data_IF_952843139853
#
_entry.id   IF_952843139853
#
_cell.length_a   1.000
_cell.length_b   1.000
_cell.length_c   1.000
_cell.angle_alpha   90.00
_cell.angle_beta   90.00
_cell.angle_gamma   90.00
#
_symmetry.space_group_name_H-M   'P 1'
#
loop_
_entity.id
_entity.type
_entity.pdbx_description
1 polymer ?
#
# COMPACT_ATOMS: atom_id res chain seq x y z
N UNK A 1 22.98 -12.91 22.08
CA UNK A 1 22.54 -14.28 21.70
C UNK A 1 21.04 -13.35 21.14
N UNK A 2 20.90 -13.84 19.82
CA UNK A 2 19.24 -13.17 19.35
C UNK A 2 18.48 -14.28 19.63
N UNK A 3 17.16 -13.59 19.98
CA UNK A 3 16.08 -13.75 20.39
C UNK A 3 15.29 -15.36 19.61
N UNK A 4 14.87 -16.56 20.23
CA UNK A 4 14.03 -17.33 19.49
C UNK A 4 12.91 -16.53 18.80
N UNK A 5 12.67 -17.16 17.35
CA UNK A 5 11.60 -16.87 16.87
C UNK A 5 10.20 -16.90 17.81
N UNK A 6 9.95 -17.81 18.70
CA UNK A 6 8.96 -18.11 19.38
C UNK A 6 8.93 -16.95 20.72
N UNK A 7 9.83 -16.43 21.36
CA UNK A 7 10.23 -15.76 22.30
C UNK A 7 9.63 -14.31 21.60
N UNK A 8 10.35 -13.89 20.46
CA UNK A 8 10.28 -12.90 19.25
C UNK A 8 8.05 -12.40 19.28
N UNK A 9 7.69 -13.64 18.76
CA UNK A 9 6.30 -13.16 18.23
C UNK A 9 5.23 -13.14 19.73
N UNK A 10 5.97 -14.11 20.99
CA UNK A 10 5.31 -13.86 21.83
C UNK A 10 5.40 -12.36 22.54
N UNK A 11 6.03 -11.94 22.48
CA UNK A 11 6.88 -10.20 22.93
C UNK A 11 5.88 -9.46 22.12
N UNK A 12 5.75 -9.33 20.18
CA UNK A 12 5.39 -8.74 19.64
C UNK A 12 3.79 -8.57 20.11
N UNK A 13 3.09 -10.28 20.07
CA UNK A 13 1.69 -10.32 20.60
C UNK A 13 1.53 -9.85 21.77
N UNK A 14 2.33 -9.86 22.77
CA UNK A 14 1.81 -10.22 24.32
C UNK A 14 0.76 -10.69 24.74
N UNK A 15 1.19 -12.04 24.40
CA UNK A 15 0.51 -12.99 24.56
C UNK A 15 0.99 -14.55 23.81
N UNK A 16 0.68 -15.55 24.88
CA UNK A 16 1.32 -17.00 24.16
C UNK A 16 0.70 -16.95 22.87
N UNK A 17 1.57 -18.00 21.38
CA UNK A 17 1.14 -17.77 20.33
C UNK A 17 -0.22 -18.97 20.32
N UNK A 18 0.06 -20.29 21.17
CA UNK A 18 -1.12 -20.75 21.24
C UNK A 18 -2.65 -19.94 21.50
N UNK A 19 -2.68 -18.75 22.09
CA UNK A 19 -4.07 -18.72 22.96
C UNK A 19 -4.19 -17.11 21.91
N UNK A 20 -3.36 -16.89 21.30
CA UNK A 20 -3.62 -15.49 20.46
C UNK A 20 -4.45 -16.04 19.30
N UNK A 21 -5.29 -15.17 18.98
CA UNK A 21 -6.25 -14.99 17.77
C UNK A 21 -5.19 -14.69 16.51
N UNK A 22 -5.26 -15.32 15.26
CA UNK A 22 -5.23 -15.35 14.17
C UNK A 22 -5.04 -13.62 13.57
N UNK A 23 -5.95 -12.88 13.83
CA UNK A 23 -5.88 -11.28 13.64
C UNK A 23 -4.84 -10.58 14.40
N UNK A 24 -4.41 -11.34 15.92
CA UNK A 24 -3.25 -10.83 16.64
C UNK A 24 -2.47 -11.04 16.46
N UNK A 25 -1.68 -12.28 15.88
CA UNK A 25 -0.94 -12.94 15.35
C UNK A 25 -0.55 -12.47 14.00
N UNK A 26 -0.94 -11.92 13.42
CA UNK A 26 -1.36 -11.30 11.76
C UNK A 26 -0.61 -9.89 12.21
N UNK A 27 -0.94 -8.98 13.29
CA UNK A 27 -0.49 -7.61 14.05
C UNK A 27 0.98 -7.65 14.06
N UNK A 28 1.26 -8.96 15.16
CA UNK A 28 2.91 -9.47 15.05
C UNK A 28 3.56 -9.30 14.46
N UNK A 29 3.24 -10.40 13.53
CA UNK A 29 3.93 -10.34 11.91
C UNK A 29 4.29 -9.15 10.88
N UNK A 30 3.09 -8.51 11.19
CA UNK A 30 3.20 -7.12 10.75
C UNK A 30 4.42 -5.91 11.53
N UNK A 31 4.26 -6.05 12.18
CA UNK A 31 5.28 -5.60 13.25
C UNK A 31 6.60 -6.17 13.14
N UNK A 32 7.20 -7.44 13.34
CA UNK A 32 8.40 -8.30 12.46
C UNK A 32 8.81 -7.76 11.39
N UNK A 33 7.89 -8.01 10.39
CA UNK A 33 8.44 -7.60 8.52
C UNK A 33 8.65 -6.01 8.67
N UNK A 34 7.98 -4.85 9.75
CA UNK A 34 7.94 -3.73 9.48
C UNK A 34 9.70 -3.67 10.16
N UNK A 35 9.74 -4.00 11.57
CA UNK A 35 10.86 -4.07 12.10
C UNK A 35 12.45 -4.73 11.15
N UNK A 36 12.22 -6.05 10.68
CA UNK A 36 13.09 -6.42 9.93
C UNK A 36 13.39 -5.57 8.48
N UNK A 37 12.21 -5.02 8.06
CA UNK A 37 12.59 -4.42 6.43
C UNK A 37 13.52 -3.48 6.80
N UNK A 38 13.06 -2.39 8.16
CA UNK A 38 13.54 -1.29 8.32
C UNK A 38 15.70 -1.28 8.34
N UNK A 39 15.78 -2.87 8.50
CA UNK A 39 17.04 -3.05 8.78
C UNK A 39 17.73 -3.24 7.11
N UNK A 40 16.76 -3.53 6.35
CA UNK A 40 17.47 -3.57 5.17
C UNK A 40 17.33 -2.32 3.98
N UNK A 41 17.11 -1.19 4.74
CA UNK A 41 17.25 0.42 4.18
C UNK A 41 18.35 0.40 3.87
N UNK A 42 18.77 1.29 3.14
CA UNK A 42 19.99 1.16 2.80
C UNK A 42 19.74 2.74 1.90
N UNK A 43 21.01 3.58 2.60
CA UNK A 43 21.45 4.81 2.08
C UNK A 43 21.47 5.20 0.45
N UNK A 44 21.12 6.29 0.00
CA UNK A 44 21.51 6.45 -1.71
C UNK A 44 22.71 7.36 -1.82
N UNK A 45 23.56 6.65 -2.29
CA UNK A 45 24.74 7.62 -2.97
C UNK A 45 24.77 7.62 -4.69
N UNK A 46 24.09 8.63 -5.07
CA UNK A 46 24.08 9.09 -6.76
C UNK A 46 22.75 8.89 -7.14
N UNK A 47 22.71 8.46 -8.42
CA UNK A 47 21.29 7.88 -8.81
C UNK A 47 19.95 7.03 -8.27
N UNK A 48 18.94 7.37 -8.36
CA UNK A 48 17.37 6.92 -8.03
C UNK A 48 16.25 6.98 -8.89
N UNK A 49 16.15 5.87 -9.44
CA UNK A 49 14.90 5.90 -9.82
C UNK A 49 13.48 6.05 -9.36
N UNK A 50 12.54 6.98 -9.83
CA UNK A 50 11.56 6.76 -9.20
C UNK A 50 10.38 6.71 -10.79
N UNK A 51 9.62 5.61 -9.84
CA UNK A 51 8.60 4.88 -10.89
C UNK A 51 7.29 5.49 -10.84
N UNK A 52 6.75 6.42 -11.69
CA UNK A 52 5.30 6.62 -11.44
C UNK A 52 4.40 5.95 -12.09
N UNK A 53 3.17 6.10 -11.45
CA UNK A 53 2.70 4.75 -12.10
C UNK A 53 0.76 5.44 -11.42
N UNK A 54 -0.16 5.28 -12.31
CA UNK A 54 -1.30 5.36 -11.40
C UNK A 54 -2.13 4.00 -10.72
N UNK A 55 -1.05 2.66 -10.87
CA UNK A 55 -1.32 1.58 -10.52
C UNK A 55 -0.07 0.78 -9.72
N UNK A 56 -0.29 0.21 -9.01
CA UNK A 56 0.72 -0.73 -8.37
C UNK A 56 -0.49 -2.14 -7.61
N UNK A 57 -0.51 -3.21 -8.39
CA UNK A 57 -1.04 -4.67 -8.67
C UNK A 57 0.09 -5.17 -7.40
N UNK A 58 0.24 -5.34 -5.92
CA UNK A 58 1.68 -5.36 -5.20
C UNK A 58 1.06 -7.02 -4.50
N UNK A 59 -0.45 -6.62 -4.48
CA UNK A 59 -0.81 -8.27 -4.06
C UNK A 59 -0.40 -8.36 -2.77
N UNK A 60 -1.19 -9.64 -1.85
CA UNK A 60 -0.58 -9.61 -0.24
C UNK A 60 0.53 -9.76 0.08
N UNK A 61 1.16 -8.77 1.13
CA UNK A 61 2.42 -8.42 1.20
C UNK A 61 2.95 -9.78 2.55
N UNK A 62 2.37 -10.29 3.03
CA UNK A 62 3.24 -10.99 4.27
C UNK A 62 4.01 -11.57 4.21
N UNK A 63 3.51 -12.97 3.00
CA UNK A 63 4.22 -13.89 2.96
C UNK A 63 5.80 -13.66 1.92
N UNK A 64 5.18 -12.71 0.93
CA UNK A 64 5.99 -11.81 0.21
C UNK A 64 7.04 -11.27 1.28
N UNK A 65 6.93 -10.83 2.02
CA UNK A 65 8.27 -9.92 2.57
C UNK A 65 8.57 -11.35 3.99
N UNK A 66 7.95 -12.09 4.57
CA UNK A 66 8.47 -13.03 5.00
C UNK A 66 9.58 -14.05 4.50
N UNK A 67 9.35 -14.15 3.56
CA UNK A 67 10.29 -15.01 2.20
C UNK A 67 11.13 -14.06 2.11
N UNK A 68 10.98 -13.27 1.49
CA UNK A 68 11.91 -11.69 0.92
C UNK A 68 13.05 -11.64 2.32
N UNK A 69 12.70 -11.79 3.16
CA UNK A 69 13.67 -11.37 4.68
C UNK A 69 13.79 -12.75 5.10
N UNK A 70 14.13 -13.57 4.53
CA UNK A 70 14.39 -15.47 5.06
C UNK A 70 13.71 -15.77 6.31
N UNK A 71 12.46 -15.76 6.84
CA UNK A 71 11.64 -15.74 7.60
C UNK A 71 11.09 -16.70 7.85
N UNK A 72 10.28 -17.12 6.51
CA UNK A 72 9.04 -17.70 6.08
C UNK A 72 9.10 -18.90 6.82
N UNK A 73 10.06 -19.43 6.83
CA UNK A 73 10.16 -21.17 7.30
C UNK A 73 10.15 -21.25 8.61
N UNK A 74 11.28 -20.45 9.42
CA UNK A 74 11.16 -20.02 10.94
C UNK A 74 9.97 -19.48 11.76
N UNK A 75 8.93 -18.73 10.60
CA UNK A 75 8.02 -18.22 11.32
C UNK A 75 6.28 -19.28 11.38
N UNK A 76 6.57 -20.11 10.06
CA UNK A 76 4.95 -21.33 9.97
C UNK A 76 6.13 -22.39 10.93
N UNK A 77 7.26 -22.98 11.21
CA UNK A 77 7.49 -23.61 12.05
C UNK A 77 7.05 -23.92 13.65
N UNK A 78 7.13 -21.95 13.93
CA UNK A 78 7.16 -21.37 15.18
C UNK A 78 5.16 -21.45 15.72
N UNK A 79 4.60 -21.52 14.35
CA UNK A 79 3.36 -21.10 14.84
C UNK A 79 2.81 -22.62 14.51
N UNK A 80 3.42 -23.86 13.89
CA UNK A 80 3.03 -24.83 14.33
C UNK A 80 3.21 -25.62 15.34
N UNK A 81 4.40 -25.27 15.94
CA UNK A 81 4.43 -25.96 17.04
C UNK A 81 3.70 -25.48 18.15
N UNK A 82 3.03 -24.14 17.78
CA UNK A 82 1.92 -23.70 19.03
C UNK A 82 0.37 -23.64 18.31
N UNK A 83 0.42 -24.98 16.95
CA UNK A 83 -0.97 -25.50 16.85
C UNK A 83 -1.47 -24.48 16.24
N UNK A 84 -1.34 -23.86 15.57
CA UNK A 84 -1.26 -22.28 14.68
C UNK A 84 -1.14 -22.76 12.93
N UNK A 85 -1.89 -22.20 12.45
CA UNK A 85 -1.50 -22.23 10.65
C UNK A 85 -1.19 -20.90 10.00
N UNK A 86 0.01 -20.49 9.97
CA UNK A 86 0.60 -19.43 8.62
C UNK A 86 -0.53 -18.73 7.73
N UNK A 87 -1.64 -20.20 7.20
CA UNK A 87 -1.92 -20.12 6.11
C UNK A 87 -3.56 -19.09 6.68
N UNK A 88 -3.79 -19.36 7.89
CA UNK A 88 -5.07 -18.54 8.46
C UNK A 88 -4.39 -17.68 8.96
N UNK A 89 -3.54 -17.19 9.48
CA UNK A 89 -3.20 -16.15 9.54
C UNK A 89 -3.18 -15.09 8.58
N UNK A 90 -2.85 -15.20 7.01
CA UNK A 90 -2.24 -14.48 5.91
C UNK A 90 -3.77 -14.73 5.56
N UNK A 91 -4.95 -14.66 5.56
CA UNK A 91 -6.19 -14.81 5.03
C UNK A 91 -6.88 -13.50 6.17
N UNK A 92 -6.25 -12.96 7.47
CA UNK A 92 -6.82 -11.74 7.75
C UNK A 92 -5.31 -10.41 7.28
N UNK A 93 -5.15 -10.69 6.43
CA UNK A 93 -4.32 -9.45 5.13
C UNK A 93 -5.54 -9.15 4.45
N UNK A 94 -5.96 -7.48 4.44
CA UNK A 94 -6.46 -6.95 3.33
C UNK A 94 -5.65 -6.91 2.28
N UNK A 95 -6.27 -7.47 0.51
CA UNK A 95 -5.47 -7.08 -0.37
C UNK A 95 -5.67 -5.66 -0.74
N UNK A 96 -4.31 -5.48 -0.66
CA UNK A 96 -3.93 -3.99 -1.27
C UNK A 96 -5.03 -3.16 -2.29
N UNK A 97 -5.93 -2.87 -2.28
CA UNK A 97 -6.15 -2.63 -4.13
C UNK A 97 -5.86 -1.58 -4.33
N UNK A 98 -4.64 -1.12 -5.01
CA UNK A 98 -3.78 -0.35 -5.45
C UNK A 98 -3.43 -0.31 -7.03
N UNK A 99 -3.80 -1.24 -7.66
CA UNK A 99 -4.14 -1.80 -8.85
C UNK A 99 -4.52 -2.98 -9.55
N UNK A 100 -4.85 -2.94 -11.09
CA UNK A 100 -5.67 -4.27 -11.83
C UNK A 100 -4.80 -4.32 -12.87
N UNK A 101 -4.54 -5.74 -13.62
CA UNK A 101 -4.18 -6.13 -14.86
C UNK A 101 -2.44 -6.07 -15.04
N UNK A 102 -2.44 -5.48 -16.32
CA UNK A 102 -1.25 -5.60 -16.82
C UNK A 102 0.04 -4.52 -15.84
N UNK A 103 -0.38 -3.13 -16.82
CA UNK A 103 -0.19 -2.11 -15.69
C UNK A 103 0.20 -2.11 -14.62
N UNK A 104 -0.79 -2.27 -13.62
CA UNK A 104 -0.07 -2.36 -12.47
C UNK A 104 0.51 -3.56 -12.19
N UNK A 105 0.21 -4.80 -12.91
CA UNK A 105 1.29 -6.05 -12.43
C UNK A 105 2.84 -5.65 -12.78
N UNK A 106 2.67 -5.28 -14.18
CA UNK A 106 4.57 -4.20 -14.56
C UNK A 106 5.02 -3.64 -13.31
N UNK A 107 4.24 -2.71 -12.90
CA UNK A 107 4.76 -1.55 -11.81
C UNK A 107 5.26 -2.02 -10.49
N UNK A 108 4.67 -3.17 -10.11
CA UNK A 108 4.73 -4.26 -8.76
C UNK A 108 5.73 -4.77 -8.84
N UNK A 109 5.82 -5.57 -9.74
CA UNK A 109 7.59 -6.37 -10.69
C UNK A 109 8.64 -5.69 -11.10
N UNK A 110 8.50 -4.03 -11.30
CA UNK A 110 9.90 -3.32 -11.51
C UNK A 110 9.91 -2.93 -9.85
N UNK A 111 9.30 -2.70 -8.98
CA UNK A 111 9.63 -2.15 -7.93
C UNK A 111 10.25 -3.39 -7.11
N UNK A 112 9.94 -5.02 -6.90
CA UNK A 112 10.35 -5.94 -6.42
C UNK A 112 11.57 -6.39 -7.12
N UNK A 113 11.86 -6.35 -8.37
CA UNK A 113 13.29 -6.32 -9.07
C UNK A 113 14.28 -5.63 -8.63
N UNK A 114 13.84 -3.82 -8.45
CA UNK A 114 14.73 -2.77 -7.96
C UNK A 114 15.67 -3.20 -6.86
N UNK A 115 14.16 -3.33 -5.66
CA UNK A 115 14.46 -3.85 -4.20
C UNK A 115 15.57 -5.15 -4.34
N UNK A 116 14.87 -5.98 -5.20
CA UNK A 116 15.84 -7.51 -5.10
C UNK A 116 17.55 -7.46 -5.96
N UNK A 117 17.27 -6.55 -6.66
CA UNK A 117 18.96 -5.98 -7.12
C UNK A 117 19.93 -4.98 -6.46
N UNK A 118 19.34 -4.83 -5.26
CA UNK A 118 19.84 -3.49 -4.89
C UNK A 118 19.99 -2.34 -5.51
N UNK A 119 18.69 -2.12 -6.04
CA UNK A 119 18.84 -0.78 -6.68
C UNK A 119 17.99 0.00 -6.53
N UNK A 120 18.45 1.54 -6.12
CA UNK A 120 17.68 2.46 -5.27
C UNK A 120 16.35 2.75 -6.42
N UNK A 121 15.13 2.74 -5.91
CA UNK A 121 14.36 2.90 -6.66
C UNK A 121 13.13 2.65 -5.87
N UNK A 122 12.18 3.95 -6.20
CA UNK A 122 11.05 4.20 -5.28
C UNK A 122 9.59 4.43 -6.29
N UNK A 123 8.60 4.05 -5.81
CA UNK A 123 7.12 3.78 -6.88
C UNK A 123 6.26 5.42 -6.45
N UNK A 124 5.93 5.80 -6.89
CA UNK A 124 5.22 6.62 -6.35
C UNK A 124 3.51 6.74 -7.30
N UNK A 125 2.71 6.44 -6.70
CA UNK A 125 1.08 6.22 -7.11
C UNK A 125 0.42 7.04 -6.12
N UNK A 126 -1.26 6.67 -6.11
CA UNK A 126 -2.14 7.13 -5.16
C UNK A 126 -2.68 6.05 -4.06
N UNK A 127 -2.97 6.66 -2.93
CA UNK A 127 -3.86 5.31 -2.12
C UNK A 127 -4.96 5.48 -2.59
N UNK A 128 -6.10 4.81 -3.44
CA UNK A 128 -7.27 4.48 -3.69
C UNK A 128 -7.96 3.94 -2.39
N UNK A 129 -9.07 4.38 -1.96
CA UNK A 129 -9.87 3.73 -0.61
C UNK A 129 -10.47 2.69 -1.31
N UNK A 130 -11.05 2.60 -2.56
CA UNK A 130 -11.68 1.63 -3.69
C UNK A 130 -11.00 1.31 -4.98
N UNK A 131 -10.03 -0.28 -4.97
CA UNK A 131 -9.35 -0.05 -6.11
C UNK A 131 -10.38 -1.18 -6.78
N UNK A 132 -11.03 -2.22 -6.12
CA UNK A 132 -11.43 -3.29 -7.00
C UNK A 132 -13.35 -3.16 -6.23
N UNK A 133 -14.00 -3.76 -6.57
CA UNK A 133 -15.13 -3.86 -6.53
C UNK A 133 -15.81 -5.37 -6.24
N UNK A 134 -16.51 -5.52 -4.93
CA UNK A 134 -16.77 -6.50 -4.33
C UNK A 134 -18.39 -6.81 -5.64
N UNK A 135 -18.21 -8.29 -5.95
CA UNK A 135 -18.80 -8.60 -6.70
C UNK A 135 -20.16 -9.65 -6.04
N UNK A 136 -21.19 -8.87 -6.11
CA UNK A 136 -22.09 -9.82 -5.66
C UNK A 136 -23.28 -9.87 -6.38
N UNK A 137 -24.53 -10.82 -6.18
CA UNK A 137 -26.06 -11.16 -6.77
C UNK A 137 -27.02 -10.36 -6.20
N UNK A 138 -27.78 -9.76 -6.80
CA UNK A 138 -28.98 -9.12 -6.17
C UNK A 138 -30.46 -9.60 -7.80
N UNK A 139 -31.04 -10.32 -7.16
CA UNK A 139 -32.24 -10.47 -8.51
C UNK A 139 -31.83 -11.08 -9.11
N UNK A 140 -30.56 -12.26 -8.99
CA UNK A 140 -29.86 -12.71 -10.59
C UNK A 140 -29.31 -11.79 -11.26
N UNK A 141 -28.85 -10.69 -10.92
CA UNK A 141 -27.73 -9.51 -11.76
C UNK A 141 -26.67 -9.25 -10.33
N UNK A 142 -25.52 -9.35 -11.74
CA UNK A 142 -24.64 -8.95 -11.11
C UNK A 142 -24.41 -7.48 -9.92
N UNK A 143 -23.87 -7.33 -9.36
CA UNK A 143 -24.21 -6.06 -8.87
C UNK A 143 -22.62 -6.18 -7.80
N UNK A 144 -21.70 -4.52 -8.32
CA UNK A 144 -21.17 -4.57 -8.04
C UNK A 144 -21.05 -3.57 -6.29
N UNK A 145 -20.36 -3.52 -5.69
CA UNK A 145 -20.43 -2.61 -4.45
C UNK A 145 -18.76 -2.28 -3.88
N UNK A 146 -18.44 -1.45 -3.16
CA UNK A 146 -17.07 -0.89 -2.83
C UNK A 146 -16.49 -2.22 -1.77
N UNK A 147 -15.35 -2.28 -2.31
CA UNK A 147 -14.22 -2.91 -1.47
C UNK A 147 -13.20 -2.55 -0.52
N UNK A 148 -13.66 -2.13 0.20
CA UNK A 148 -12.82 -1.22 1.38
C UNK A 148 -11.68 -1.99 1.80
N UNK A 149 -10.34 -1.76 1.71
CA UNK A 149 -9.09 -2.68 1.94
C UNK A 149 -8.44 -1.44 3.02
N UNK A 150 -9.07 -0.50 3.22
CA UNK A 150 -8.31 0.45 4.08
C UNK A 150 -8.19 -0.23 5.85
N UNK A 151 -7.78 -0.62 6.52
CA UNK A 151 -7.61 -0.89 8.05
C UNK A 151 -6.43 -0.29 8.52
N UNK A 152 -6.65 -0.03 9.74
CA UNK A 152 -5.57 0.16 10.96
C UNK A 152 -4.33 -0.83 10.76
N UNK A 153 -4.30 -2.09 10.39
CA UNK A 153 -3.84 -2.99 9.99
C UNK A 153 -2.85 -2.78 8.56
N UNK A 154 -3.33 -2.07 7.74
CA UNK A 154 -2.58 -1.21 6.21
C UNK A 154 -1.30 -1.36 6.42
N UNK A 155 -0.53 -1.90 5.64
CA UNK A 155 1.10 -1.85 5.58
C UNK A 155 1.38 -0.05 5.02
N UNK A 156 0.46 0.39 4.27
CA UNK A 156 1.16 1.82 4.22
C UNK A 156 0.61 2.76 5.24
N UNK A 157 1.65 3.12 5.66
CA UNK A 157 1.42 4.10 7.14
C UNK A 157 1.77 5.54 6.57
N UNK A 158 0.62 6.05 7.02
CA UNK A 158 0.59 7.55 7.05
C UNK A 158 2.01 8.66 7.50
N UNK A 159 2.36 9.61 7.16
CA UNK A 159 3.75 10.22 7.50
C UNK A 159 2.95 12.08 7.64
N UNK A 160 3.67 12.54 8.40
CA UNK A 160 3.38 14.09 8.55
C UNK A 160 3.47 14.81 7.66
N UNK A 161 4.27 14.29 6.11
CA UNK A 161 4.57 14.85 4.66
C UNK A 161 3.27 15.21 4.02
N UNK A 162 3.10 16.58 4.15
CA UNK A 162 1.86 16.91 3.29
C UNK A 162 2.57 17.49 2.16
N UNK A 163 1.96 17.67 0.91
CA UNK A 163 2.64 18.71 -0.32
C UNK A 163 1.12 19.31 -0.78
N UNK A 164 1.04 20.56 -0.95
CA UNK A 164 0.17 21.16 -1.58
C UNK A 164 -0.02 21.56 -3.35
N UNK A 165 -1.43 20.62 -3.87
CA UNK A 165 -1.63 20.84 -4.54
C UNK A 165 -2.55 21.84 -5.59
N UNK A 166 -2.25 22.57 -6.20
CA UNK A 166 -3.50 23.47 -7.19
C UNK A 166 -3.65 22.65 -8.29
N UNK A 167 -5.09 22.46 -8.16
CA UNK A 167 -6.29 22.05 -9.20
C UNK A 167 -7.55 22.56 -9.45
N UNK A 168 -8.05 23.04 -10.67
CA UNK A 168 -9.63 23.52 -10.41
C UNK A 168 -9.67 24.65 -9.83
N UNK A 169 -8.51 25.98 -9.24
CA UNK A 169 -8.56 26.97 -9.09
C UNK A 169 -8.47 26.70 -7.13
N UNK A 170 -8.32 25.70 -6.58
CA UNK A 170 -8.24 25.64 -5.32
C UNK A 170 -6.74 24.19 -4.93
N UNK A 171 -6.68 24.68 -3.73
CA UNK A 171 -5.30 24.03 -3.43
C UNK A 171 -5.63 23.00 -2.69
N UNK A 172 -5.01 21.82 -2.89
CA UNK A 172 -5.55 20.43 -2.33
C UNK A 172 -4.08 19.81 -1.28
N UNK A 173 -4.43 18.76 -0.23
CA UNK A 173 -3.41 18.76 0.64
C UNK A 173 -3.48 17.01 -0.04
N UNK A 174 -1.73 16.79 -0.25
CA UNK A 174 -1.58 15.75 -0.51
C UNK A 174 -0.95 15.21 0.40
N UNK A 175 -1.14 14.24 1.30
CA UNK A 175 -1.14 13.37 2.19
C UNK A 175 -0.21 12.21 2.06
N UNK A 176 1.40 12.32 2.24
CA UNK A 176 2.28 11.11 1.92
C UNK A 176 2.18 9.65 2.96
N UNK A 177 1.59 8.64 2.57
CA UNK A 177 1.91 7.76 3.11
C UNK A 177 3.19 6.68 2.36
N UNK A 178 3.82 5.60 3.16
CA UNK A 178 5.09 5.19 2.55
C UNK A 178 5.11 3.70 3.03
N UNK A 179 4.67 2.90 1.92
CA UNK A 179 4.68 1.08 2.07
C UNK A 179 6.29 0.89 1.79
N UNK A 180 6.92 -0.10 2.48
CA UNK A 180 7.94 -0.59 2.43
C UNK A 180 7.91 -1.64 1.32
N UNK A 181 9.07 -2.11 0.01
CA UNK A 181 9.42 -3.02 -0.71
C UNK A 181 10.56 -3.30 -0.32
N UNK A 182 10.13 -4.99 0.01
CA UNK A 182 11.71 -5.53 1.01
C UNK A 182 11.55 -6.39 -0.45
N UNK A 183 12.87 -6.43 -1.23
CA UNK A 183 13.59 -7.61 -2.22
C UNK A 183 13.81 -8.46 -1.41
N UNK A 184 13.98 -9.54 -1.85
CA UNK A 184 14.65 -11.14 -2.06
C UNK A 184 16.10 -10.97 -1.37
N UNK A 185 16.11 -11.17 -0.42
CA UNK A 185 17.46 -10.57 0.26
C UNK A 185 18.62 -9.11 -0.05
N UNK A 186 17.49 -8.58 -0.43
CA UNK A 186 18.11 -7.15 -1.75
C UNK A 186 18.30 -5.77 -0.31
N UNK A 187 18.00 -5.06 -0.89
CA UNK A 187 16.86 -3.59 0.09
C UNK A 187 15.54 -3.75 0.29
N UNK A 188 15.46 -2.56 0.90
CA UNK A 188 13.76 -1.96 1.35
C UNK A 188 13.86 -1.04 0.49
N UNK A 189 13.31 -0.85 -0.87
CA UNK A 189 12.30 0.35 -0.89
C UNK A 189 11.37 0.85 -0.30
N UNK A 190 10.81 1.98 -1.17
CA UNK A 190 9.43 2.64 -1.15
C UNK A 190 8.71 2.58 -1.99
N UNK A 191 7.31 2.72 -2.00
CA UNK A 191 6.14 2.87 -2.77
C UNK A 191 5.52 4.13 -2.07
N UNK A 192 5.46 5.49 -2.29
CA UNK A 192 5.16 6.23 -2.00
C UNK A 192 3.87 6.23 -2.38
N UNK A 193 2.53 6.89 -1.34
CA UNK A 193 1.47 6.38 -2.03
C UNK A 193 0.55 8.17 -1.55
N UNK A 194 -0.11 8.98 -2.24
CA UNK A 194 -0.86 9.92 -2.09
C UNK A 194 -2.17 9.84 -1.84
N UNK A 195 -2.63 10.55 -1.03
CA UNK A 195 -4.25 10.48 -0.63
C UNK A 195 -4.44 11.82 0.06
N UNK A 196 -5.90 12.27 -0.37
CA UNK A 196 -6.42 13.42 0.47
C UNK A 196 -7.15 13.01 1.89
N UNK A 197 -6.60 13.57 2.50
CA UNK A 197 -7.25 13.85 3.95
C UNK A 197 -8.71 13.91 3.99
N UNK A 198 -9.08 14.63 3.26
CA UNK A 198 -10.47 14.74 2.84
C UNK A 198 -11.97 13.83 2.27
N UNK A 199 -11.12 12.97 1.49
CA UNK A 199 -12.00 11.77 1.26
C UNK A 199 -12.97 11.00 1.96
N UNK A 200 -14.12 10.94 2.06
CA UNK A 200 -15.69 11.16 2.42
C UNK A 200 -15.91 9.73 1.60
N UNK A 201 -15.88 8.54 2.22
CA UNK A 201 -16.21 7.21 1.99
C UNK A 201 -18.08 7.15 2.09
N UNK A 202 -18.41 8.00 2.78
CA UNK A 202 -19.89 7.85 2.88
C UNK A 202 -20.58 8.34 1.99
N UNK A 203 -19.88 9.45 0.78
CA UNK A 203 -20.46 9.65 -0.28
C UNK A 203 -21.28 8.74 -1.72
N UNK A 204 -20.54 7.54 -1.19
CA UNK A 204 -21.06 6.11 -2.02
C UNK A 204 -22.30 5.94 -1.94
N UNK A 205 -23.12 6.42 -3.02
CA UNK A 205 -24.67 6.16 -2.67
C UNK A 205 -25.14 4.60 -3.15
N UNK A 206 -25.86 4.45 -4.16
CA UNK A 206 -26.37 2.69 -4.36
C UNK A 206 -25.11 2.22 -5.34
N UNK A 207 -24.98 0.97 -4.81
CA UNK A 207 -23.51 0.34 -5.55
C UNK A 207 -22.58 1.11 -5.58
N UNK A 208 -21.79 1.67 -6.55
CA UNK A 208 -20.72 2.35 -7.02
C UNK A 208 -20.79 4.02 -7.12
N UNK A 209 -22.23 4.76 -7.35
CA UNK A 209 -22.26 5.61 -7.34
C UNK A 209 -21.61 6.75 -6.51
N UNK A 210 -21.47 7.94 -7.19
CA UNK A 210 -21.29 9.08 -6.29
C UNK A 210 -21.34 10.52 -6.92
N UNK A 211 -21.14 11.79 -6.54
CA UNK A 211 -20.99 12.75 -7.20
C UNK A 211 -19.52 12.82 -7.49
N UNK A 212 -19.10 13.07 -8.70
CA UNK A 212 -17.85 13.08 -9.09
C UNK A 212 -16.94 14.68 -9.44
N UNK A 213 -18.69 15.36 -9.17
CA UNK A 213 -17.52 17.11 -8.82
C UNK A 213 -17.08 17.13 -7.79
N UNK A 214 -17.48 16.59 -6.62
CA UNK A 214 -16.66 17.18 -5.56
C UNK A 214 -15.77 16.33 -5.20
N UNK A 215 -14.63 17.04 -5.66
CA UNK A 215 -13.54 16.14 -5.94
C UNK A 215 -12.70 16.24 -4.70
N UNK A 216 -12.99 17.34 -3.62
CA UNK A 216 -12.04 17.20 -2.44
C UNK A 216 -12.56 16.13 -0.87
N UNK A 217 -13.77 15.46 -1.97
CA UNK A 217 -14.26 14.02 -1.69
C UNK A 217 -13.85 12.51 -2.21
N UNK A 218 -13.76 13.09 -3.04
CA UNK A 218 -13.62 11.62 -3.96
C UNK A 218 -12.60 11.56 -4.99
N UNK A 219 -11.43 12.91 -5.20
CA UNK A 219 -10.11 12.65 -5.93
C UNK A 219 -9.68 11.73 -5.65
N UNK A 220 -9.52 10.77 -4.58
CA UNK A 220 -8.39 9.03 -4.39
C UNK A 220 -9.74 8.05 -4.27
N UNK A 221 -10.91 8.27 -3.74
CA UNK A 221 -11.66 7.47 -3.73
C UNK A 221 -12.06 6.12 -4.42
N UNK A 222 -11.72 6.17 -5.77
CA UNK A 222 -12.04 5.06 -6.82
C UNK A 222 -10.44 5.26 -7.80
N UNK A 223 -10.22 3.70 -7.60
CA UNK A 223 -9.08 3.68 -8.68
C UNK A 223 -9.91 3.86 -10.11
N UNK A 224 -11.10 2.99 -10.31
CA UNK A 224 -11.27 3.14 -11.18
C UNK A 224 -12.70 3.94 -11.52
N UNK A 225 -13.33 5.39 -11.12
CA UNK A 225 -14.46 5.71 -11.24
C UNK A 225 -15.15 5.16 -12.52
N UNK A 226 -16.13 5.45 -12.54
CA UNK A 226 -17.26 5.65 -13.85
C UNK A 226 -16.62 6.81 -15.22
N UNK A 227 -16.04 6.47 -15.74
CA UNK A 227 -15.61 7.65 -16.95
C UNK A 227 -16.24 7.46 -18.15
N UNK A 228 -17.89 6.79 -17.98
CA UNK A 228 -18.70 7.25 -19.41
C UNK A 228 -19.45 8.38 -19.48
N UNK A 229 -18.97 9.30 -18.35
CA UNK A 229 -19.42 10.51 -18.89
C UNK A 229 -18.18 11.57 -18.47
N UNK A 230 -18.66 12.83 -18.97
CA UNK A 230 -17.43 14.12 -19.07
C UNK A 230 -17.08 14.01 -17.58
N UNK A 231 -17.89 14.32 -16.48
CA UNK A 231 -17.19 14.35 -14.96
C UNK A 231 -16.05 13.63 -14.39
N UNK A 232 -16.83 12.16 -14.99
CA UNK A 232 -15.96 10.93 -14.51
C UNK A 232 -14.66 10.89 -15.41
N UNK A 233 -14.38 11.28 -16.37
CA UNK A 233 -13.25 11.20 -17.19
C UNK A 233 -12.34 13.04 -17.06
N UNK A 234 -13.21 13.94 -16.44
CA UNK A 234 -12.09 15.00 -16.03
C UNK A 234 -11.84 14.34 -14.46
N UNK A 235 -12.43 13.65 -13.73
CA UNK A 235 -11.87 13.13 -12.62
C UNK A 235 -10.76 12.60 -12.58
N UNK A 236 -10.54 11.66 -13.49
CA UNK A 236 -9.18 10.85 -13.77
C UNK A 236 -8.04 11.54 -14.03
N UNK A 237 -8.31 12.71 -15.21
CA UNK A 237 -7.46 13.67 -15.31
C UNK A 237 -6.87 13.99 -14.31
N UNK A 238 -7.89 14.40 -13.59
CA UNK A 238 -7.49 15.42 -11.74
C UNK A 238 -6.62 14.53 -11.31
N UNK A 239 -6.89 12.71 -10.86
CA UNK A 239 -5.99 11.63 -10.25
C UNK A 239 -4.85 11.78 -10.96
N UNK A 240 -4.53 11.59 -11.87
CA UNK A 240 -3.32 11.73 -12.76
C UNK A 240 -2.34 13.02 -12.60
N UNK A 241 -3.11 13.90 -12.33
CA UNK A 241 -2.25 15.41 -12.25
C UNK A 241 -1.83 15.36 -10.85
N UNK A 242 -2.84 15.21 -9.76
CA UNK A 242 -2.48 15.47 -8.45
C UNK A 242 -1.64 14.46 -8.06
N UNK A 243 -1.25 13.64 -8.57
CA UNK A 243 -0.22 12.26 -8.39
C UNK A 243 0.94 13.17 -8.74
N UNK A 244 0.87 12.91 -10.30
CA UNK A 244 2.36 13.24 -10.77
C UNK A 244 3.20 15.25 -9.80
N UNK A 245 2.13 15.66 -9.75
CA UNK A 245 2.22 16.71 -8.96
C UNK A 245 2.73 16.68 -7.91
N UNK A 246 2.16 16.34 -7.05
CA UNK A 246 2.60 15.57 -5.52
C UNK A 246 3.92 14.76 -5.52
N UNK A 247 3.67 13.61 -6.41
CA UNK A 247 5.33 13.35 -6.63
C UNK A 247 6.47 13.56 -7.43
N UNK A 248 6.12 14.84 -7.69
CA UNK A 248 7.47 15.53 -8.28
C UNK A 248 7.53 16.46 -7.21
N UNK A 249 6.51 17.19 -5.92
CA UNK A 249 7.55 17.90 -5.30
C UNK A 249 8.28 16.99 -4.28
N UNK A 250 7.62 15.72 -3.91
CA UNK A 250 8.61 14.82 -3.09
C UNK A 250 10.00 14.19 -3.86
N UNK A 251 10.07 14.46 -5.05
CA UNK A 251 11.16 13.56 -5.76
C UNK A 251 12.16 15.39 -5.49
N UNK A 252 11.39 16.49 -5.41
CA UNK A 252 12.65 17.61 -5.91
C UNK A 252 12.93 17.85 -4.06
N UNK A 253 11.94 17.71 -3.52
CA UNK A 253 12.70 17.55 -2.01
C UNK A 253 13.61 16.66 -1.41
N UNK A 254 13.65 15.27 -2.07
CA UNK A 254 14.28 14.13 -1.82
C UNK A 254 15.80 14.83 -2.31
N UNK A 255 15.74 15.19 -3.36
CA UNK A 255 17.09 15.11 -4.21
C UNK A 255 17.53 16.91 -3.44
N UNK A 256 16.64 18.03 -3.49
CA UNK A 256 17.30 18.97 -2.30
C UNK A 256 18.28 18.24 -1.18
N UNK A 257 17.25 17.09 -0.56
CA UNK A 257 17.98 17.37 1.29
C UNK A 257 19.40 16.07 0.57
N UNK A 258 19.14 15.50 -0.56
CA UNK A 258 20.35 14.53 -0.85
C UNK A 258 21.18 15.60 -1.19
N UNK A 259 21.87 16.79 -1.77
CA UNK A 259 22.25 17.83 -2.34
C UNK A 259 22.45 17.20 -3.75
N UNK A 260 21.43 16.79 -4.22
CA UNK A 260 21.53 16.30 -6.01
C UNK A 260 21.91 17.96 -7.20
N UNK A 261 22.59 17.63 -7.87
CA UNK A 261 22.57 19.26 -8.68
C UNK A 261 21.70 18.85 -10.25
#
# INVERSE_FOLDING_TARGET
MSKSMKATLTDLCQKEISTATDAELYTALLKLVHEKSQQHVKSVSGRKLYYISAEFLIGKLLSNNLINLGLYDDVRDTLAEAGKALADIEEQEPEPSLGNGGLGRLAACFLDSLATLNLPGDGVGLRYHCGLFRQNFKNNVQNETPDFWLTDQCAAKATDTVFPVSLAGKTYSARLYKLPVTGYEGRTNTLNLFDLDTVDESVIGDGISFDKKDIAKNLTLFLYPDDSDEDGRLLRIYQQYFMVSAGAQLILDECMTRGCN
#
